data_IF_342883790242
#
_entry.id   IF_342883790242
#
_cell.length_a   1.000
_cell.length_b   1.000
_cell.length_c   1.000
_cell.angle_alpha   90.00
_cell.angle_beta   90.00
_cell.angle_gamma   90.00
#
_symmetry.space_group_name_H-M   'P 1'
#
loop_
_entity.id
_entity.type
_entity.pdbx_description
1 polymer ?
#
# COMPACT_ATOMS: atom_id res chain seq x y z
N UNK A 1 -8.27 30.23 -39.50
CA UNK A 1 -8.61 29.46 -40.42
C UNK A 1 -9.06 27.95 -39.54
N UNK A 2 -8.86 28.35 -38.28
CA UNK A 2 -9.17 27.06 -37.35
C UNK A 2 -10.77 27.44 -37.26
N UNK A 3 -11.41 29.10 -37.28
CA UNK A 3 -12.56 29.46 -36.48
C UNK A 3 -13.62 29.34 -37.57
N UNK A 4 -13.57 29.17 -39.01
CA UNK A 4 -15.37 28.38 -39.52
C UNK A 4 -15.39 27.51 -40.02
N UNK A 5 -14.84 26.75 -38.61
CA UNK A 5 -15.62 25.20 -38.84
C UNK A 5 -16.03 24.39 -40.66
N UNK A 6 -14.49 24.24 -40.67
CA UNK A 6 -15.17 23.83 -41.94
C UNK A 6 -16.29 22.54 -42.60
N UNK A 7 -16.61 22.41 -43.50
CA UNK A 7 -18.13 21.43 -43.71
C UNK A 7 -16.80 19.99 -43.42
N UNK A 8 -15.93 20.05 -43.50
CA UNK A 8 -14.95 18.70 -43.37
C UNK A 8 -14.72 18.17 -41.77
N UNK A 9 -15.00 19.12 -40.81
CA UNK A 9 -14.77 19.16 -39.45
C UNK A 9 -15.33 18.30 -38.76
N UNK A 10 -15.44 17.77 -37.88
CA UNK A 10 -16.18 16.71 -36.58
C UNK A 10 -16.92 17.31 -36.36
N UNK A 11 -17.05 19.04 -35.94
CA UNK A 11 -18.03 19.66 -35.40
C UNK A 11 -19.33 19.79 -36.61
N UNK A 12 -19.02 20.03 -37.68
CA UNK A 12 -19.89 20.34 -38.95
C UNK A 12 -20.55 19.06 -38.93
N UNK A 13 -20.35 17.88 -38.98
CA UNK A 13 -20.16 16.54 -39.61
C UNK A 13 -21.14 15.55 -38.29
N UNK A 14 -21.27 16.42 -37.15
CA UNK A 14 -22.03 16.33 -35.80
C UNK A 14 -23.18 17.35 -35.90
N UNK A 15 -22.95 18.26 -36.83
CA UNK A 15 -24.16 19.48 -36.66
C UNK A 15 -24.18 20.21 -35.08
N UNK A 16 -22.83 20.08 -34.52
CA UNK A 16 -22.65 20.76 -33.15
C UNK A 16 -22.69 21.73 -33.29
N UNK A 17 -22.04 22.63 -34.24
CA UNK A 17 -22.05 24.35 -34.12
C UNK A 17 -23.21 24.99 -33.77
N UNK A 18 -24.31 24.91 -33.99
CA UNK A 18 -25.77 25.66 -33.42
C UNK A 18 -26.03 24.53 -32.43
N UNK A 19 -25.74 23.40 -31.91
CA UNK A 19 -26.11 22.57 -30.79
C UNK A 19 -25.78 23.77 -29.34
N UNK A 20 -26.84 23.11 -28.36
CA UNK A 20 -26.79 23.62 -26.71
C UNK A 20 -24.71 23.29 -26.41
N UNK A 21 -24.21 24.23 -25.07
CA UNK A 21 -23.24 24.44 -25.22
C UNK A 21 -22.57 22.97 -24.29
N UNK A 22 -23.89 22.55 -23.67
CA UNK A 22 -23.15 21.25 -22.90
C UNK A 22 -23.28 20.02 -23.94
N UNK A 23 -23.89 19.90 -25.00
CA UNK A 23 -23.92 18.92 -26.40
C UNK A 23 -22.56 18.77 -26.96
N UNK A 24 -21.75 19.93 -27.25
CA UNK A 24 -20.80 20.38 -27.93
C UNK A 24 -19.69 20.14 -26.56
N UNK A 25 -19.39 19.94 -25.28
CA UNK A 25 -18.75 19.57 -24.62
C UNK A 25 -18.59 18.31 -24.48
N UNK A 26 -19.54 17.50 -24.44
CA UNK A 26 -19.86 16.02 -23.90
C UNK A 26 -19.47 15.70 -25.22
N UNK A 27 -19.66 15.94 -25.95
CA UNK A 27 -19.38 14.97 -27.00
C UNK A 27 -17.34 15.37 -27.88
N UNK A 28 -16.90 16.60 -27.07
CA UNK A 28 -15.96 16.91 -27.47
C UNK A 28 -14.69 16.21 -26.38
N UNK A 29 -15.18 16.37 -24.78
CA UNK A 29 -14.77 15.52 -23.72
C UNK A 29 -14.43 13.79 -24.28
N UNK A 30 -15.96 13.63 -24.48
CA UNK A 30 -16.01 12.06 -25.47
C UNK A 30 -14.90 11.73 -26.46
N UNK A 31 -14.90 12.53 -26.98
CA UNK A 31 -13.75 11.99 -28.29
C UNK A 31 -12.35 12.06 -27.83
N UNK A 32 -12.01 13.25 -26.63
CA UNK A 32 -10.39 13.06 -26.24
C UNK A 32 -10.25 12.16 -24.92
N UNK A 33 -11.48 11.57 -24.21
CA UNK A 33 -11.58 10.42 -23.91
C UNK A 33 -11.19 9.31 -24.32
N UNK A 34 -11.65 9.05 -25.37
CA UNK A 34 -11.77 7.92 -26.38
C UNK A 34 -10.16 7.94 -26.77
N UNK A 35 -9.52 9.02 -27.14
CA UNK A 35 -8.29 8.63 -27.31
C UNK A 35 -6.98 8.75 -26.85
N UNK A 36 -7.88 9.10 -24.99
CA UNK A 36 -6.85 9.46 -23.76
C UNK A 36 -6.76 7.69 -23.71
N UNK A 37 -8.04 6.77 -23.33
CA UNK A 37 -7.89 5.38 -23.20
C UNK A 37 -7.49 4.27 -24.72
N UNK A 38 -7.53 4.88 -25.89
CA UNK A 38 -6.80 4.17 -27.13
C UNK A 38 -8.11 3.53 -27.50
N UNK A 39 -9.14 3.91 -27.25
CA UNK A 39 -10.58 3.18 -27.39
C UNK A 39 -10.71 3.28 -29.22
N UNK A 40 -10.52 5.11 -29.60
CA UNK A 40 -10.82 5.29 -31.23
C UNK A 40 -11.33 6.83 -31.30
N UNK A 41 -11.66 7.09 -32.26
CA UNK A 41 -11.81 8.41 -32.87
C UNK A 41 -13.17 9.36 -32.55
N UNK A 42 -14.11 7.96 -31.84
CA UNK A 42 -15.44 8.62 -31.30
C UNK A 42 -16.46 8.41 -32.60
N UNK A 43 -17.39 9.03 -32.77
CA UNK A 43 -18.01 8.98 -33.92
C UNK A 43 -17.64 8.93 -34.65
N UNK A 44 -16.94 10.23 -35.50
CA UNK A 44 -16.39 10.64 -36.77
C UNK A 44 -14.50 10.54 -36.70
N UNK A 45 -13.73 9.81 -37.57
CA UNK A 45 -12.80 9.62 -37.82
C UNK A 45 -11.80 11.37 -38.31
N UNK A 46 -11.23 11.46 -38.07
CA UNK A 46 -10.27 12.78 -38.64
C UNK A 46 -10.15 12.63 -40.23
N UNK A 47 -11.00 13.82 -40.67
CA UNK A 47 -11.23 14.01 -42.40
C UNK A 47 -10.38 15.20 -43.18
N UNK A 48 -10.24 15.71 -42.28
CA UNK A 48 -8.96 17.19 -42.45
C UNK A 48 -7.16 16.40 -41.79
N UNK A 49 -6.21 17.28 -43.23
CA UNK A 49 -4.86 17.01 -42.86
C UNK A 49 -4.96 17.56 -41.33
N UNK A 50 -5.59 18.93 -41.00
CA UNK A 50 -5.46 19.45 -39.72
C UNK A 50 -5.88 18.78 -38.31
N UNK A 51 -7.19 18.14 -38.52
CA UNK A 51 -7.63 17.24 -37.67
C UNK A 51 -7.02 16.01 -37.35
N UNK A 52 -6.06 15.15 -38.19
CA UNK A 52 -5.66 14.53 -38.75
C UNK A 52 -4.15 15.09 -37.08
N UNK A 53 -3.50 15.70 -37.50
CA UNK A 53 -2.21 16.18 -36.76
C UNK A 53 -3.18 16.39 -34.93
N UNK A 54 -4.18 17.56 -35.07
CA UNK A 54 -4.50 17.53 -33.81
C UNK A 54 -4.90 15.83 -32.77
N UNK A 55 -5.34 15.41 -33.60
CA UNK A 55 -6.00 13.58 -33.41
C UNK A 55 -4.72 13.11 -32.74
N UNK A 56 -3.80 13.06 -33.28
CA UNK A 56 -2.34 12.51 -32.88
C UNK A 56 -1.36 13.11 -31.91
N UNK A 57 -1.81 14.47 -31.97
CA UNK A 57 -0.97 15.55 -30.97
C UNK A 57 -2.03 14.88 -29.80
N UNK A 58 -2.92 14.75 -29.45
CA UNK A 58 -4.01 14.23 -28.26
C UNK A 58 -4.19 12.82 -27.91
N UNK A 59 -3.72 11.96 -29.23
CA UNK A 59 -3.38 10.53 -28.77
C UNK A 59 -1.89 10.01 -27.71
N UNK A 60 -0.93 11.06 -28.17
CA UNK A 60 0.22 10.77 -27.94
C UNK A 60 0.45 11.45 -26.14
N UNK A 61 -0.20 12.72 -26.00
CA UNK A 61 -0.69 13.08 -25.09
C UNK A 61 -1.42 12.77 -23.85
N UNK A 62 -2.43 11.69 -24.15
CA UNK A 62 -3.64 10.94 -23.89
C UNK A 62 -2.66 9.61 -23.05
N UNK A 63 -2.28 9.15 -24.37
CA UNK A 63 -1.25 7.63 -23.48
C UNK A 63 -0.21 7.95 -23.07
N UNK A 64 0.53 8.60 -22.86
CA UNK A 64 1.76 9.26 -21.92
C UNK A 64 0.74 9.80 -21.09
N UNK A 65 -0.35 10.24 -20.87
CA UNK A 65 -1.06 10.65 -19.22
C UNK A 65 -1.22 9.43 -18.65
N UNK A 66 -2.13 8.50 -19.07
CA UNK A 66 -2.65 6.99 -18.96
C UNK A 66 -1.39 6.23 -18.74
N UNK A 67 -0.20 6.01 -19.12
CA UNK A 67 1.02 5.42 -18.73
C UNK A 67 1.33 5.84 -17.46
N UNK A 68 1.24 7.03 -17.06
CA UNK A 68 2.19 7.42 -15.80
C UNK A 68 1.12 7.41 -15.39
N UNK A 69 -0.38 7.63 -14.93
CA UNK A 69 -1.49 7.60 -14.16
C UNK A 69 -1.81 6.10 -13.50
N UNK A 70 -1.32 4.75 -14.45
CA UNK A 70 -0.88 3.69 -14.48
C UNK A 70 -0.17 3.18 -13.60
N UNK A 71 0.94 3.97 -14.34
CA UNK A 71 2.10 3.62 -13.16
C UNK A 71 2.31 4.19 -11.94
N UNK A 72 1.64 5.29 -11.49
CA UNK A 72 1.06 5.84 -10.16
C UNK A 72 0.83 4.97 -9.44
N UNK A 73 -0.37 4.81 -9.78
CA UNK A 73 -1.39 4.17 -9.41
C UNK A 73 -0.77 2.51 -9.06
N UNK A 74 -0.33 2.08 -9.36
CA UNK A 74 0.58 0.85 -9.40
C UNK A 74 1.82 0.94 -8.47
N UNK A 75 2.56 2.12 -8.51
CA UNK A 75 3.52 2.79 -7.40
C UNK A 75 2.49 2.96 -5.95
N UNK A 76 1.49 2.86 -5.55
CA UNK A 76 0.79 3.41 -4.80
C UNK A 76 -0.08 2.01 -3.89
N UNK A 77 -0.30 1.34 -5.18
CA UNK A 77 -0.69 -0.22 -4.59
C UNK A 77 0.26 -0.95 -4.01
N UNK A 78 1.84 -0.74 -5.00
CA UNK A 78 2.84 -1.48 -4.00
C UNK A 78 3.34 -0.83 -3.12
N UNK A 79 3.00 0.35 -2.36
CA UNK A 79 3.20 1.22 -1.23
C UNK A 79 2.54 1.02 0.04
N UNK A 80 1.32 0.66 -0.62
CA UNK A 80 0.20 0.38 0.56
C UNK A 80 0.39 -0.91 1.20
N UNK A 81 0.95 -1.93 1.01
CA UNK A 81 1.61 -3.11 1.64
C UNK A 81 2.61 -3.28 1.20
N UNK A 82 3.97 -2.44 1.75
CA UNK A 82 5.44 -2.58 1.56
C UNK A 82 5.50 -3.13 2.69
N UNK A 83 5.53 -3.03 3.98
CA UNK A 83 5.97 -3.72 5.31
C UNK A 83 5.67 -5.41 5.23
N UNK A 84 4.07 -5.67 4.75
CA UNK A 84 3.82 -7.20 4.82
C UNK A 84 4.48 -8.10 3.33
N UNK A 85 5.09 -7.33 2.49
CA UNK A 85 5.61 -7.43 1.32
C UNK A 85 6.84 -7.76 1.49
N UNK A 86 7.22 -7.00 2.06
CA UNK A 86 8.84 -7.55 3.05
C UNK A 86 9.45 -8.43 4.02
N UNK A 87 7.78 -8.55 4.82
CA UNK A 87 7.97 -9.68 5.81
C UNK A 87 7.83 -11.12 4.93
N UNK A 88 6.51 -11.35 4.30
CA UNK A 88 6.59 -12.61 2.95
C UNK A 88 7.86 -12.79 2.07
N UNK A 89 8.67 -11.95 1.52
CA UNK A 89 9.37 -11.82 0.97
C UNK A 89 10.90 -12.04 2.09
N UNK A 90 11.19 -12.01 2.69
CA UNK A 90 11.81 -12.51 3.75
C UNK A 90 11.86 -13.69 4.65
N UNK A 91 10.52 -14.24 4.35
CA UNK A 91 9.85 -14.98 5.18
C UNK A 91 10.22 -16.60 4.44
N UNK A 92 9.67 -16.21 2.76
CA UNK A 92 9.81 -16.98 1.79
C UNK A 92 11.38 -17.56 1.25
N UNK A 93 12.43 -16.67 2.09
CA UNK A 93 13.90 -17.18 1.40
C UNK A 93 14.08 -17.92 2.74
N UNK A 94 13.36 -17.89 4.09
CA UNK A 94 14.00 -18.55 5.33
C UNK A 94 13.13 -19.91 4.74
N UNK A 95 11.89 -19.86 4.28
CA UNK A 95 11.06 -20.97 3.84
C UNK A 95 12.18 -21.90 2.59
N UNK A 96 12.57 -21.58 2.10
CA UNK A 96 13.83 -22.04 0.84
C UNK A 96 14.95 -22.52 1.68
N UNK A 97 15.28 -22.18 2.94
CA UNK A 97 16.70 -22.57 3.37
C UNK A 97 16.75 -23.46 3.79
N UNK A 98 15.07 -23.54 4.49
CA UNK A 98 14.36 -24.52 5.61
C UNK A 98 14.71 -25.79 4.74
N UNK A 99 14.41 -25.50 3.80
CA UNK A 99 13.51 -27.03 2.18
C UNK A 99 15.22 -27.46 2.01
N UNK A 100 16.04 -26.35 1.91
CA UNK A 100 17.49 -26.69 0.97
C UNK A 100 18.09 -27.76 2.32
N UNK A 101 18.20 -27.24 3.72
CA UNK A 101 19.09 -28.00 4.68
C UNK A 101 17.70 -29.13 5.02
N UNK A 102 16.89 -29.41 4.44
CA UNK A 102 15.83 -30.79 4.66
C UNK A 102 15.44 -30.62 6.09
N UNK A 103 15.19 -29.59 6.78
CA UNK A 103 14.89 -29.53 8.02
C UNK A 103 13.81 -30.07 8.32
N UNK A 104 14.08 -31.06 9.73
CA UNK A 104 12.36 -31.82 10.06
C UNK A 104 11.02 -30.52 10.11
N UNK A 105 10.01 -31.45 10.10
CA UNK A 105 8.81 -30.74 10.21
C UNK A 105 8.59 -29.79 11.57
N UNK A 106 9.06 -30.87 12.46
CA UNK A 106 8.42 -29.83 13.83
C UNK A 106 9.39 -28.65 13.85
N UNK A 107 10.48 -29.02 13.16
CA UNK A 107 11.65 -27.34 13.67
C UNK A 107 11.19 -26.20 12.95
N UNK A 108 10.55 -26.87 11.69
CA UNK A 108 10.04 -25.74 10.10
C UNK A 108 9.10 -24.91 11.14
N UNK A 109 7.60 -25.53 12.26
CA UNK A 109 6.90 -25.34 12.69
C UNK A 109 7.11 -24.45 13.73
N UNK A 110 8.34 -24.68 14.45
CA UNK A 110 8.84 -23.81 15.71
C UNK A 110 9.16 -22.49 14.89
N UNK A 111 9.99 -22.59 13.80
CA UNK A 111 10.71 -21.62 13.20
C UNK A 111 9.43 -20.62 12.39
N UNK A 112 8.68 -20.89 11.69
CA UNK A 112 7.44 -20.21 11.61
C UNK A 112 6.57 -19.74 12.99
N UNK A 113 6.23 -20.39 13.64
CA UNK A 113 5.72 -19.55 14.98
C UNK A 113 6.37 -18.99 15.77
N UNK A 114 7.76 -18.97 15.74
CA UNK A 114 8.45 -17.81 15.98
C UNK A 114 8.67 -16.53 15.45
N UNK A 115 8.70 -16.92 14.16
CA UNK A 115 8.50 -15.60 13.09
C UNK A 115 7.02 -14.68 13.26
N UNK A 116 6.25 -15.78 13.25
CA UNK A 116 4.58 -14.58 13.16
C UNK A 116 4.41 -14.30 14.40
N UNK A 117 4.88 -14.60 15.82
CA UNK A 117 4.85 -14.39 16.87
C UNK A 117 5.99 -13.02 16.99
N UNK A 118 7.04 -12.76 16.53
CA UNK A 118 8.10 -12.05 16.41
C UNK A 118 7.72 -10.41 15.63
N UNK A 119 6.81 -10.39 14.34
CA UNK A 119 6.87 -10.09 13.79
C UNK A 119 5.49 -9.25 13.43
N UNK A 120 4.52 -10.22 13.90
CA UNK A 120 3.04 -10.16 13.21
C UNK A 120 2.69 -9.62 12.38
N UNK A 121 3.48 -10.27 11.14
CA UNK A 121 2.90 -10.19 9.58
C UNK A 121 3.37 -8.87 9.56
N UNK A 122 4.46 -7.73 9.87
CA UNK A 122 4.56 -6.54 9.82
C UNK A 122 6.04 -6.66 9.86
N UNK A 123 7.00 -6.59 8.84
CA UNK A 123 8.62 -6.18 9.44
C UNK A 123 8.98 -4.94 9.07
N UNK A 124 9.73 -4.62 10.63
CA UNK A 124 10.11 -3.28 10.38
C UNK A 124 11.59 -3.50 10.76
N UNK A 125 12.54 -2.38 10.41
CA UNK A 125 13.82 -2.60 10.70
C UNK A 125 14.44 -1.92 12.19
N UNK A 126 13.97 -2.13 13.22
CA UNK A 126 14.01 -1.21 14.49
C UNK A 126 15.23 -0.63 14.87
N UNK A 127 16.42 -1.13 14.33
CA UNK A 127 17.84 -0.39 14.09
C UNK A 127 18.08 0.89 13.59
N UNK A 128 17.07 0.95 12.08
CA UNK A 128 17.04 1.98 11.39
C UNK A 128 16.55 2.95 11.70
N UNK A 129 15.33 2.54 11.65
CA UNK A 129 14.27 3.49 12.47
C UNK A 129 14.71 4.02 13.88
N UNK A 130 15.44 3.17 14.78
CA UNK A 130 15.84 3.75 15.76
C UNK A 130 17.34 4.92 15.68
N UNK A 131 18.12 4.62 14.78
CA UNK A 131 18.93 5.11 13.98
C UNK A 131 18.52 6.34 13.61
N UNK A 132 17.55 6.82 12.90
CA UNK A 132 17.31 8.07 12.22
C UNK A 132 16.57 9.19 13.40
N UNK A 133 16.08 8.46 14.58
CA UNK A 133 15.22 9.21 16.14
C UNK A 133 16.63 9.67 16.47
N UNK A 134 16.25 11.17 17.33
CA UNK A 134 16.98 12.28 17.88
C UNK A 134 17.61 11.34 19.56
N UNK A 135 18.56 11.60 19.78
CA UNK A 135 19.40 10.64 20.59
C UNK A 135 18.50 10.88 22.06
N UNK A 136 17.61 12.13 22.40
CA UNK A 136 16.16 12.70 23.22
C UNK A 136 15.70 11.49 23.21
N UNK A 137 15.30 11.02 21.65
CA UNK A 137 13.77 10.14 21.77
C UNK A 137 14.23 8.96 21.92
N UNK A 138 15.54 8.52 21.42
CA UNK A 138 16.09 7.15 21.85
C UNK A 138 16.05 6.70 22.93
N UNK A 139 16.59 7.91 24.42
CA UNK A 139 16.77 7.39 25.37
C UNK A 139 15.55 7.18 25.92
N UNK A 140 14.30 8.23 25.72
CA UNK A 140 12.93 7.84 26.41
C UNK A 140 12.05 6.84 25.74
N UNK A 141 12.42 6.05 24.30
CA UNK A 141 11.90 4.94 24.47
C UNK A 141 12.84 3.94 25.26
N UNK A 142 14.48 3.79 25.00
CA UNK A 142 14.83 2.65 25.87
C UNK A 142 14.48 2.69 27.23
N UNK A 143 14.51 3.92 28.27
CA UNK A 143 13.99 3.96 29.54
C UNK A 143 12.40 3.80 29.69
N UNK A 144 11.52 3.87 28.71
CA UNK A 144 10.29 3.72 28.75
C UNK A 144 10.38 2.28 28.63
N UNK A 145 10.69 1.53 27.94
CA UNK A 145 10.76 -0.06 28.33
C UNK A 145 11.59 -0.64 28.98
N UNK A 146 12.42 0.16 29.53
CA UNK A 146 12.78 -0.67 31.09
C UNK A 146 12.18 -0.50 31.99
N UNK A 147 11.43 0.77 32.13
CA UNK A 147 10.26 1.11 32.84
C UNK A 147 9.63 0.09 33.30
N UNK A 148 8.66 -0.08 31.97
CA UNK A 148 8.02 -0.95 31.76
C UNK A 148 8.13 -2.61 32.41
N UNK A 149 9.91 -2.69 31.42
CA UNK A 149 10.38 -4.35 31.84
C UNK A 149 10.48 -4.29 33.82
N UNK A 150 10.90 -3.25 33.99
CA UNK A 150 11.07 -3.26 35.95
C UNK A 150 9.68 -3.50 36.52
N UNK A 151 8.20 -2.99 36.07
CA UNK A 151 7.36 -2.76 36.43
C UNK A 151 6.56 -4.15 36.56
N UNK A 152 6.90 -4.92 35.34
CA UNK A 152 6.29 -6.56 34.99
C UNK A 152 6.88 -7.17 35.88
N UNK A 153 8.44 -6.74 36.38
CA UNK A 153 9.61 -7.97 37.15
C UNK A 153 8.98 -7.69 38.37
N UNK A 154 8.65 -6.47 38.75
CA UNK A 154 8.11 -6.22 40.01
C UNK A 154 7.03 -6.58 40.52
N UNK A 155 6.03 -6.80 39.65
CA UNK A 155 4.41 -7.52 39.57
C UNK A 155 4.68 -8.49 39.66
N UNK A 156 5.67 -9.32 39.17
CA UNK A 156 6.07 -11.09 39.13
C UNK A 156 6.68 -11.33 40.54
N UNK A 157 7.61 -10.52 40.85
CA UNK A 157 7.63 -10.93 42.26
C UNK A 157 7.21 -10.60 43.74
N UNK A 158 6.31 -9.48 43.24
CA UNK A 158 5.06 -9.70 44.15
C UNK A 158 3.94 -10.33 44.63
N UNK A 159 3.77 -11.08 43.44
CA UNK A 159 2.43 -12.04 42.97
C UNK A 159 3.22 -13.53 43.51
N UNK A 160 4.70 -13.36 43.26
CA UNK A 160 5.33 -14.64 43.82
C UNK A 160 5.25 -14.45 45.71
N UNK A 161 5.60 -13.40 46.26
CA UNK A 161 5.29 -12.95 47.48
C UNK A 161 4.20 -13.43 48.52
N UNK A 162 2.75 -13.03 47.57
CA UNK A 162 1.33 -13.25 48.17
C UNK A 162 1.45 -14.41 47.71
N UNK A 163 1.84 -15.52 47.03
CA UNK A 163 1.17 -16.89 46.64
C UNK A 163 2.19 -17.58 47.86
N UNK A 164 3.85 -17.49 48.75
CA UNK A 164 3.98 -17.80 49.35
C UNK A 164 3.45 -17.17 51.12
N UNK A 165 2.92 -15.80 50.95
CA UNK A 165 1.57 -15.70 52.03
C UNK A 165 0.31 -16.16 52.34
N UNK A 166 -0.16 -16.59 50.85
CA UNK A 166 -1.23 -17.35 51.02
C UNK A 166 -1.27 -18.85 50.93
N UNK A 167 -0.29 -19.03 51.12
CA UNK A 167 -0.29 -21.16 50.91
C UNK A 167 -0.10 -21.41 52.73
N UNK A 168 0.36 -20.51 53.54
CA UNK A 168 0.49 -20.61 54.93
C UNK A 168 -0.69 -20.91 55.82
N UNK A 169 -2.02 -20.43 55.48
CA UNK A 169 -2.77 -20.00 56.49
C UNK A 169 -4.22 -21.12 56.67
N UNK A 170 -3.85 -22.46 55.78
CA UNK A 170 -5.00 -23.58 55.87
C UNK A 170 -4.77 -24.78 56.45
N UNK A 171 -3.90 -24.79 57.89
CA UNK A 171 -3.81 -25.96 58.62
C UNK A 171 -3.38 -25.50 59.70
N UNK A 172 -4.82 -25.32 60.38
CA UNK A 172 -4.43 -25.04 62.07
C UNK A 172 -5.75 -24.82 62.60
N UNK A 173 -7.25 -25.57 62.85
CA UNK A 173 -8.56 -25.40 63.59
C UNK A 173 -9.26 -25.94 63.32
N UNK A 174 -9.28 -27.25 63.94
CA UNK A 174 -10.14 -28.29 63.74
C UNK A 174 -10.21 -29.54 64.49
N UNK A 175 -9.87 -28.97 65.96
CA UNK A 175 -9.52 -30.54 66.94
C UNK A 175 -10.04 -30.06 68.36
N UNK A 176 -11.72 -29.67 68.65
CA UNK A 176 -12.07 -29.99 69.89
C UNK A 176 -13.92 -29.75 69.68
#
# INVERSE_FOLDING_TARGET
MLHDYPVESWVAKGKLQNAYWFDQYTWALFKAMSHMLTIGYGRYPPTSLSEAWVTVISMVTGATGYALFVGHAAALIQSFDCSKRLYREKFKQVDEYMAYRKLPRGLRKRIASYYEHRYQGKMFNENEILNELSECLKENNISTKYKYSNKLNSNIQSQDIWIQLGGSNNHTTGLS
#
